data_IF_586427579932
#
_entry.id   IF_586427579932
#
_cell.length_a   1.000
_cell.length_b   1.000
_cell.length_c   1.000
_cell.angle_alpha   90.00
_cell.angle_beta   90.00
_cell.angle_gamma   90.00
#
_symmetry.space_group_name_H-M   'P 1'
#
loop_
_entity.id
_entity.type
_entity.pdbx_description
1 polymer ?
#
# COMPACT_ATOMS: atom_id res chain seq x y z
N UNK A 1 16.25 -7.26 1.65
CA UNK A 1 14.77 -6.86 1.56
C UNK A 1 14.40 -5.48 2.76
N UNK A 2 13.64 -4.62 1.88
CA UNK A 2 13.73 -3.33 2.79
C UNK A 2 12.66 -3.46 3.76
N UNK A 3 12.95 -2.76 4.92
CA UNK A 3 12.40 -3.08 6.04
C UNK A 3 10.84 -2.71 5.94
N UNK A 4 10.66 -1.30 4.55
CA UNK A 4 9.44 -0.95 5.00
C UNK A 4 8.31 -1.94 3.82
N UNK A 5 9.38 -2.38 2.45
CA UNK A 5 8.62 -3.63 2.55
C UNK A 5 8.47 -4.64 3.18
N UNK A 6 8.74 -5.30 3.96
CA UNK A 6 8.63 -6.12 4.63
C UNK A 6 7.26 -6.12 5.68
N UNK A 7 7.52 -4.49 6.36
CA UNK A 7 6.12 -3.97 6.73
C UNK A 7 4.76 -3.93 6.44
N UNK A 8 5.13 -3.48 5.37
CA UNK A 8 3.92 -3.41 3.68
C UNK A 8 3.30 -5.05 3.63
N UNK A 9 3.95 -5.90 3.47
CA UNK A 9 3.55 -7.33 3.53
C UNK A 9 2.76 -8.29 4.37
N UNK A 10 3.51 -7.70 5.74
CA UNK A 10 2.86 -8.01 6.92
C UNK A 10 1.57 -7.98 7.26
N UNK A 11 1.38 -6.12 6.77
CA UNK A 11 0.21 -5.43 6.49
C UNK A 11 -0.98 -6.07 5.63
N UNK A 12 -0.46 -5.92 4.63
CA UNK A 12 -1.23 -6.65 3.56
C UNK A 12 -1.76 -8.15 3.67
N UNK A 13 -1.06 -8.86 4.19
CA UNK A 13 -1.56 -10.19 5.23
C UNK A 13 -2.86 -10.27 5.84
N UNK A 14 -3.04 -8.95 6.85
CA UNK A 14 -3.72 -8.65 7.87
C UNK A 14 -5.41 -8.54 6.81
N UNK A 15 -5.16 -7.64 6.26
CA UNK A 15 -6.06 -6.25 5.23
C UNK A 15 -6.98 -8.03 4.13
N UNK A 16 -5.79 -8.49 4.00
CA UNK A 16 -6.37 -9.69 2.92
C UNK A 16 -7.44 -10.96 3.75
N UNK A 17 -6.74 -11.19 5.24
CA UNK A 17 -7.67 -12.01 5.86
C UNK A 17 -8.98 -11.56 6.84
N UNK A 18 -9.31 -10.32 6.28
CA UNK A 18 -10.21 -9.41 6.82
C UNK A 18 -11.45 -9.48 6.45
N UNK A 19 -12.83 -9.34 6.98
CA UNK A 19 -13.96 -9.99 6.25
C UNK A 19 -14.27 -8.40 5.54
N UNK A 20 -14.92 -8.88 4.71
CA UNK A 20 -15.74 -7.77 3.37
C UNK A 20 -16.08 -6.78 3.80
N UNK A 21 -17.04 -6.40 4.93
CA UNK A 21 -17.07 -5.20 5.53
C UNK A 21 -16.66 -4.73 6.58
N UNK A 22 -15.19 -4.74 6.50
CA UNK A 22 -14.16 -4.65 7.69
C UNK A 22 -13.77 -3.00 6.90
N UNK A 23 -13.05 -2.02 7.68
CA UNK A 23 -12.69 -0.71 7.43
C UNK A 23 -10.87 -1.18 6.96
N UNK A 24 -10.90 -1.15 6.13
CA UNK A 24 -9.25 -1.29 5.47
C UNK A 24 -8.63 -0.28 6.13
N UNK A 25 -7.42 -0.33 6.99
CA UNK A 25 -6.50 0.62 7.13
C UNK A 25 -5.62 1.45 6.34
N UNK A 26 -5.03 2.55 6.38
CA UNK A 26 -4.55 3.26 5.62
C UNK A 26 -2.63 2.13 5.71
N UNK A 27 -2.08 2.04 4.49
CA UNK A 27 -0.71 1.83 4.13
C UNK A 27 0.13 2.46 4.72
N UNK A 28 -0.06 3.95 5.68
CA UNK A 28 0.88 5.10 5.34
C UNK A 28 1.64 4.28 6.31
N UNK A 29 2.78 4.90 6.04
CA UNK A 29 4.33 4.41 7.60
C UNK A 29 4.50 5.91 8.24
N UNK A 30 3.98 7.09 7.59
CA UNK A 30 4.27 8.50 7.68
C UNK A 30 5.70 9.41 7.62
N UNK A 31 5.85 8.70 6.28
CA UNK A 31 7.23 8.78 5.05
C UNK A 31 6.29 9.17 3.97
N UNK A 32 6.34 11.30 3.76
CA UNK A 32 5.23 11.55 3.22
C UNK A 32 7.00 11.56 2.35
N UNK A 33 7.46 10.90 1.55
CA UNK A 33 8.47 11.59 0.11
C UNK A 33 8.17 10.03 -1.32
N UNK A 34 8.33 10.97 -2.07
CA UNK A 34 8.12 10.48 -3.68
C UNK A 34 8.80 10.37 -4.03
N UNK A 35 8.98 8.93 -4.89
CA UNK A 35 10.31 8.46 -5.87
C UNK A 35 10.19 8.93 -7.14
N UNK A 36 10.38 10.10 -7.74
CA UNK A 36 10.48 10.88 -9.26
C UNK A 36 10.68 10.04 -10.00
N UNK A 37 11.40 8.76 -9.70
CA UNK A 37 11.96 7.95 -11.21
C UNK A 37 10.58 6.95 -11.13
N UNK A 38 9.88 6.13 -10.05
CA UNK A 38 8.83 4.95 -9.91
C UNK A 38 7.47 5.82 -9.33
N UNK A 39 7.44 7.42 -9.38
CA UNK A 39 6.20 7.69 -8.88
C UNK A 39 5.34 7.37 -7.76
N UNK A 40 5.91 6.70 -6.88
CA UNK A 40 5.85 5.67 -5.92
C UNK A 40 6.20 6.69 -4.48
N UNK A 41 5.43 6.40 -3.25
CA UNK A 41 5.53 6.79 -2.13
C UNK A 41 6.31 5.95 -1.49
N UNK A 42 8.09 6.16 -1.04
CA UNK A 42 8.62 5.21 -0.48
C UNK A 42 8.31 4.71 1.04
N UNK A 43 6.92 5.22 1.38
CA UNK A 43 6.56 4.88 2.60
C UNK A 43 5.94 3.70 2.30
N UNK A 44 4.76 3.62 1.15
CA UNK A 44 3.49 3.11 1.33
C UNK A 44 3.17 2.25 0.15
N UNK A 45 4.04 2.95 -0.75
CA UNK A 45 4.40 2.51 -2.43
C UNK A 45 2.55 3.18 -2.97
N UNK A 46 2.30 3.66 -2.53
CA UNK A 46 1.23 4.03 -3.68
C UNK A 46 1.73 5.34 -4.48
N UNK A 47 0.51 5.42 -5.35
CA UNK A 47 0.71 6.53 -6.31
C UNK A 47 0.27 7.91 -5.80
N UNK A 48 0.42 9.41 -6.18
CA UNK A 48 -0.20 10.40 -5.69
C UNK A 48 -1.83 10.30 -6.06
N UNK A 49 -2.31 9.53 -7.06
CA UNK A 49 -3.82 9.47 -7.30
C UNK A 49 -4.11 8.90 -6.38
N UNK A 50 -3.80 7.47 -6.06
CA UNK A 50 -4.01 6.55 -4.80
C UNK A 50 -4.23 7.07 -3.37
N UNK A 51 -3.09 7.90 -3.15
CA UNK A 51 -2.98 9.22 -1.80
C UNK A 51 -4.40 9.72 -1.82
N UNK A 52 -4.61 10.51 -3.10
CA UNK A 52 -5.69 11.70 -3.07
C UNK A 52 -6.86 11.11 -2.87
N UNK A 53 -7.05 10.01 -3.63
CA UNK A 53 -8.50 9.24 -3.87
C UNK A 53 -8.88 8.60 -2.10
N UNK A 54 -7.98 7.92 -1.39
CA UNK A 54 -7.87 7.00 -0.10
C UNK A 54 -9.12 7.40 0.29
N UNK A 55 -9.25 8.63 1.14
CA UNK A 55 -10.66 8.87 2.11
C UNK A 55 -11.65 8.26 1.36
N UNK A 56 -11.81 8.91 -0.06
CA UNK A 56 -13.50 8.48 -1.02
C UNK A 56 -13.88 6.84 -1.58
N UNK A 57 -12.52 6.06 -0.94
CA UNK A 57 -12.61 4.74 -1.99
C UNK A 57 -13.72 3.88 -0.87
N UNK A 58 -14.27 3.16 -1.62
CA UNK A 58 -15.31 2.00 -0.90
C UNK A 58 -14.07 1.09 -0.61
N UNK A 59 -14.09 -0.10 0.32
CA UNK A 59 -13.93 -1.12 0.99
C UNK A 59 -13.10 -1.88 0.19
N UNK A 60 -13.91 -2.36 -0.91
CA UNK A 60 -13.47 -3.09 -1.63
C UNK A 60 -12.24 -2.64 -3.10
N UNK A 61 -12.32 -1.39 -2.98
CA UNK A 61 -11.48 -0.70 -3.55
C UNK A 61 -10.47 0.07 -2.87
N UNK A 62 -10.44 -0.23 -1.66
CA UNK A 62 -9.12 -0.11 -0.68
C UNK A 62 -8.36 -1.71 -0.88
N UNK A 63 -9.02 -2.24 -1.15
CA UNK A 63 -8.44 -3.89 -0.83
C UNK A 63 -7.69 -4.02 -1.91
N UNK A 64 -8.21 -3.72 -3.15
CA UNK A 64 -7.58 -3.45 -4.56
C UNK A 64 -6.26 -2.53 -4.22
N UNK A 65 -5.89 -1.94 -3.92
CA UNK A 65 -4.75 -0.59 -3.63
C UNK A 65 -3.92 -1.14 -2.68
N UNK A 66 -4.13 -1.96 -1.28
CA UNK A 66 -3.34 -2.70 -0.94
C UNK A 66 -3.03 -4.38 -1.97
N UNK A 67 -3.52 -4.67 -2.47
CA UNK A 67 -3.17 -5.92 -3.59
C UNK A 67 -2.23 -5.18 -4.34
N UNK A 68 -2.11 -4.06 -4.96
CA UNK A 68 -1.16 -3.54 -6.03
C UNK A 68 0.06 -3.51 -5.15
N UNK A 69 0.27 -2.59 -3.86
CA UNK A 69 0.75 -2.73 -3.16
C UNK A 69 2.10 -3.33 -2.34
N UNK A 70 1.04 -5.05 -1.90
CA UNK A 70 1.29 -6.24 -2.17
C UNK A 70 2.65 -6.40 -3.48
N UNK A 71 1.95 -6.35 -4.60
CA UNK A 71 2.86 -7.04 -5.75
C UNK A 71 3.73 -5.98 -5.66
N UNK A 72 4.10 -4.61 -5.62
CA UNK A 72 4.87 -3.63 -5.64
C UNK A 72 6.07 -3.85 -4.35
N UNK A 73 5.66 -4.26 -3.38
CA UNK A 73 6.73 -4.85 -2.23
C UNK A 73 7.37 -6.04 -2.66
N UNK A 74 6.46 -7.24 -3.31
CA UNK A 74 7.29 -8.00 -3.59
C UNK A 74 8.80 -8.25 -4.61
N UNK A 75 8.06 -7.32 -5.70
CA UNK A 75 8.81 -7.14 -6.98
C UNK A 75 9.76 -5.76 -6.86
N UNK A 76 9.48 -4.98 -5.66
CA UNK A 76 10.82 -4.16 -5.44
C UNK A 76 12.11 -4.48 -4.83
N UNK A 77 12.15 -5.93 -4.37
CA UNK A 77 12.91 -6.85 -3.64
C UNK A 77 14.21 -7.11 -5.03
N UNK A 78 13.92 -6.74 -6.16
CA UNK A 78 14.35 -6.78 -7.51
C UNK A 78 15.46 -5.82 -8.11
N UNK A 79 15.89 -4.71 -7.20
CA UNK A 79 16.57 -3.48 -7.72
C UNK A 79 17.93 -3.87 -6.53
#
# INVERSE_FOLDING_TARGET
>A
MNPRARELLLRARIVRSAPQDEAVPSPCLSVCRMDPQQRLCEGCLRTLDEIAAWGGLPEPAKRAVWARIEARARGGDAA
#
